data_IF_629506608145
#
_entry.id   IF_629506608145
#
_cell.length_a   1.000
_cell.length_b   1.000
_cell.length_c   1.000
_cell.angle_alpha   90.00
_cell.angle_beta   90.00
_cell.angle_gamma   90.00
#
_symmetry.space_group_name_H-M   'P 1'
#
loop_
_entity.id
_entity.type
_entity.pdbx_description
1 polymer ?
#
# COMPACT_ATOMS: atom_id res chain seq x y z
N UNK A 1 -1.48 12.73 24.22
CA UNK A 1 -1.32 13.39 22.98
C UNK A 1 -0.32 12.56 22.24
N UNK A 2 -2.02 11.49 21.52
CA UNK A 2 -1.00 10.90 20.28
C UNK A 2 -0.68 11.19 19.18
N UNK A 3 0.11 11.12 18.53
CA UNK A 3 0.41 11.62 17.01
C UNK A 3 0.00 10.10 16.00
N UNK A 4 -1.54 10.83 15.56
CA UNK A 4 -1.93 9.35 14.53
C UNK A 4 -0.97 9.51 13.56
N UNK A 5 0.12 8.56 13.56
CA UNK A 5 0.76 8.30 12.09
C UNK A 5 0.01 8.64 10.59
N UNK A 6 -0.14 10.27 10.40
CA UNK A 6 -0.52 10.02 9.30
C UNK A 6 0.25 9.51 8.15
N UNK A 7 -0.83 7.73 7.98
CA UNK A 7 -0.20 7.57 6.68
C UNK A 7 -0.05 7.90 5.47
N UNK A 8 1.06 8.31 4.48
CA UNK A 8 1.11 8.58 3.71
C UNK A 8 0.25 8.03 2.40
N UNK A 9 -1.13 8.32 2.32
CA UNK A 9 -1.41 8.01 0.66
C UNK A 9 -0.75 8.23 -0.23
N UNK A 10 0.09 7.26 -1.03
CA UNK A 10 0.73 7.58 -2.65
C UNK A 10 -0.04 6.97 -3.32
N UNK A 11 -0.61 7.65 -3.92
CA UNK A 11 -1.23 6.68 -5.55
C UNK A 11 -0.12 6.48 -6.55
N UNK A 12 0.13 5.68 -6.61
CA UNK A 12 1.21 5.52 -8.42
C UNK A 12 0.56 5.51 -9.76
N UNK A 13 0.14 6.11 -10.63
CA UNK A 13 -0.55 5.42 -11.28
C UNK A 13 -0.22 4.94 -12.55
N UNK A 14 1.28 4.79 -12.76
CA UNK A 14 2.21 3.71 -13.88
C UNK A 14 3.09 2.70 -12.90
N UNK A 15 3.19 1.92 -12.61
CA UNK A 15 4.03 0.81 -12.74
C UNK A 15 4.13 -0.51 -13.51
N UNK A 16 5.31 -1.00 -13.86
CA UNK A 16 5.88 -2.06 -14.23
C UNK A 16 5.80 -3.22 -13.20
N UNK A 17 5.21 -4.27 -13.47
CA UNK A 17 5.40 -5.51 -12.92
C UNK A 17 6.29 -6.33 -13.88
N UNK A 18 7.69 -6.59 -13.54
CA UNK A 18 7.89 -7.68 -14.17
C UNK A 18 7.92 -9.13 -14.55
N UNK A 19 8.50 -9.96 -14.92
CA UNK A 19 8.37 -11.49 -15.11
C UNK A 19 8.83 -12.32 -13.61
N UNK A 20 9.47 -11.46 -12.80
CA UNK A 20 9.84 -11.89 -11.56
C UNK A 20 8.73 -11.54 -10.42
N UNK A 21 7.83 -10.38 -10.93
CA UNK A 21 7.13 -10.11 -10.10
C UNK A 21 7.53 -8.79 -9.20
N UNK A 22 8.41 -8.03 -9.58
CA UNK A 22 9.12 -6.91 -8.78
C UNK A 22 8.38 -5.70 -9.46
N UNK A 23 7.99 -4.85 -8.50
CA UNK A 23 7.26 -3.60 -9.12
C UNK A 23 8.20 -2.52 -9.28
N UNK A 24 8.06 -1.74 -10.33
CA UNK A 24 8.77 -1.17 -11.09
C UNK A 24 7.92 0.12 -11.46
N UNK A 25 8.36 1.15 -10.48
CA UNK A 25 8.08 2.67 -10.99
C UNK A 25 7.79 3.21 -12.21
N UNK A 26 7.16 3.88 -12.93
CA UNK A 26 7.63 3.95 -14.48
C UNK A 26 7.49 5.74 -14.15
N UNK A 27 6.93 6.12 -13.33
CA UNK A 27 7.24 7.49 -12.44
C UNK A 27 7.84 8.12 -11.82
N UNK A 28 8.98 9.38 -11.54
CA UNK A 28 10.09 9.44 -10.18
C UNK A 28 9.12 8.88 -8.92
N UNK A 29 9.44 8.09 -8.15
CA UNK A 29 9.11 8.14 -6.88
C UNK A 29 9.44 9.55 -6.09
N UNK A 30 8.73 9.95 -5.47
CA UNK A 30 8.97 10.49 -3.47
C UNK A 30 9.41 9.62 -3.45
N UNK A 31 10.81 9.91 -2.12
CA UNK A 31 11.61 8.72 -1.66
C UNK A 31 10.57 8.11 -0.69
N UNK A 32 9.99 7.02 -0.73
CA UNK A 32 8.63 6.55 0.20
C UNK A 32 9.78 6.24 1.61
N UNK A 33 8.89 6.25 2.84
CA UNK A 33 9.70 6.34 4.09
C UNK A 33 9.87 4.87 4.41
N UNK A 34 11.02 4.03 4.71
CA UNK A 34 10.88 2.77 5.15
C UNK A 34 9.43 2.31 6.32
N UNK A 35 9.12 1.28 5.64
CA UNK A 35 7.68 0.93 6.46
C UNK A 35 6.58 0.08 5.82
N UNK A 36 5.47 0.06 6.00
CA UNK A 36 4.57 -1.18 5.45
C UNK A 36 3.69 -0.15 4.55
N UNK A 37 3.98 -0.86 3.37
CA UNK A 37 3.27 -0.37 1.79
C UNK A 37 1.61 -1.78 1.32
N UNK A 38 0.78 -0.64 1.42
CA UNK A 38 -0.60 -1.39 0.62
C UNK A 38 -0.30 -1.53 -0.90
N UNK A 39 -0.62 -2.02 -1.56
CA UNK A 39 -0.56 -2.36 -2.89
C UNK A 39 -1.87 -2.73 -3.27
N UNK A 40 -2.36 -2.15 -4.79
CA UNK A 40 -3.31 -2.21 -5.03
C UNK A 40 -3.53 -2.26 -6.57
N UNK A 41 -3.75 -3.48 -6.93
CA UNK A 41 -3.80 -3.98 -8.33
C UNK A 41 -4.78 -3.81 -8.98
N UNK A 42 -5.39 -3.01 -10.38
CA UNK A 42 -6.07 -3.11 -10.74
C UNK A 42 -6.10 -3.56 -12.08
N UNK A 43 -7.51 -4.29 -12.71
CA UNK A 43 -7.15 -4.59 -14.20
C UNK A 43 -8.01 -3.33 -14.94
N UNK A 44 -8.14 -3.63 -16.20
CA UNK A 44 -8.64 -2.47 -17.23
C UNK A 44 -10.53 -2.78 -16.94
N UNK A 45 -11.01 -3.44 -16.22
CA UNK A 45 -12.51 -3.60 -15.99
C UNK A 45 -13.07 -3.42 -14.12
N UNK A 46 -11.33 -2.71 -14.23
CA UNK A 46 -11.79 -2.36 -12.58
C UNK A 46 -13.07 -1.17 -12.71
N UNK A 47 -14.25 -2.16 -11.74
CA UNK A 47 -15.14 -0.71 -12.09
C UNK A 47 -15.39 0.15 -10.81
N UNK A 48 -16.20 0.40 -10.11
CA UNK A 48 -16.07 1.83 -9.41
C UNK A 48 -16.21 1.14 -7.88
N UNK A 49 -16.67 0.16 -7.83
CA UNK A 49 -16.63 -0.80 -6.57
C UNK A 49 -15.00 -1.20 -6.24
N UNK A 50 -14.19 -1.33 -7.16
CA UNK A 50 -12.84 -1.98 -7.07
C UNK A 50 -12.42 -0.76 -6.89
N UNK A 51 -12.32 0.52 -6.76
CA UNK A 51 -12.09 2.03 -6.78
C UNK A 51 -12.19 2.73 -5.61
N UNK A 52 -13.72 2.28 -5.15
CA UNK A 52 -13.76 2.37 -3.69
C UNK A 52 -13.62 1.74 -2.60
N UNK A 53 -13.10 0.43 -3.00
CA UNK A 53 -12.38 -0.14 -2.03
C UNK A 53 -11.28 0.18 -1.54
N UNK A 54 -10.49 1.01 -2.20
CA UNK A 54 -9.52 1.52 -1.40
C UNK A 54 -9.56 2.75 -0.40
N UNK A 55 -10.22 3.26 0.04
CA UNK A 55 -10.82 4.19 1.13
C UNK A 55 -11.25 3.21 2.19
N UNK A 56 -11.83 2.14 1.40
CA UNK A 56 -12.50 1.12 3.04
C UNK A 56 -11.05 -0.04 3.43
N UNK A 57 -10.04 -0.05 2.47
CA UNK A 57 -9.07 -0.77 3.24
C UNK A 57 -7.81 0.22 4.09
N UNK A 58 -7.99 1.59 3.33
CA UNK A 58 -7.05 2.50 4.01
C UNK A 58 -7.04 2.74 5.45
N UNK A 59 -8.36 2.71 6.10
CA UNK A 59 -9.11 2.74 7.07
C UNK A 59 -8.84 1.24 7.97
N UNK A 60 -8.97 0.06 7.29
CA UNK A 60 -8.81 -1.22 7.80
C UNK A 60 -7.51 -1.40 8.07
N UNK A 61 -6.53 -0.98 7.12
CA UNK A 61 -5.19 -1.37 7.51
C UNK A 61 -4.37 -0.76 8.21
N UNK A 62 -5.09 0.78 8.91
CA UNK A 62 -4.14 1.72 10.00
C UNK A 62 -5.09 1.17 11.16
N UNK A 63 -5.41 -0.27 11.36
CA UNK A 63 -5.82 -0.56 12.34
C UNK A 63 -4.37 -1.80 13.57
N UNK A 64 -4.38 -0.90 14.64
CA UNK A 64 -2.91 -1.50 15.36
C UNK A 64 -2.81 -3.22 15.02
N UNK A 65 -3.67 -4.29 15.22
CA UNK A 65 -3.87 -5.32 14.67
C UNK A 65 -2.73 -5.60 13.45
N UNK A 66 -3.27 -4.91 12.53
CA UNK A 66 -2.14 -4.50 11.28
C UNK A 66 -1.00 -4.63 11.51
N UNK A 67 -0.45 -3.76 12.27
CA UNK A 67 0.89 -3.11 13.28
C UNK A 67 1.70 -4.06 13.60
N UNK A 68 0.52 -5.04 14.69
CA UNK A 68 1.35 -6.64 15.60
C UNK A 68 1.70 -7.17 14.39
N UNK A 69 0.63 -7.51 13.44
CA UNK A 69 0.96 -8.61 12.49
C UNK A 69 2.40 -8.38 11.53
N UNK A 70 1.95 -7.05 10.79
CA UNK A 70 3.67 -6.84 10.36
C UNK A 70 4.62 -6.84 10.81
N UNK A 71 5.00 -6.24 12.63
CA UNK A 71 6.20 -6.91 13.18
C UNK A 71 5.99 -7.93 13.24
N UNK A 72 5.22 -9.08 13.52
CA UNK A 72 5.26 -10.68 13.60
C UNK A 72 6.12 -11.16 12.33
N UNK A 73 5.65 -10.69 11.56
CA UNK A 73 5.98 -11.39 9.92
C UNK A 73 7.41 -10.82 9.76
N UNK A 74 7.61 -9.43 9.96
CA UNK A 74 8.76 -8.92 9.20
C UNK A 74 10.14 -9.59 9.98
N UNK A 75 10.29 -10.04 11.29
CA UNK A 75 11.18 -10.31 12.54
C UNK A 75 11.52 -11.51 12.27
N UNK A 76 10.44 -12.35 11.50
CA UNK A 76 10.41 -13.77 11.09
C UNK A 76 11.28 -14.00 9.78
N UNK A 77 11.72 -13.09 9.23
CA UNK A 77 12.65 -13.18 7.74
C UNK A 77 14.32 -13.26 8.48
#
# INVERSE_FOLDING_TARGET
MGLAARGLLVTINKTEIDASGQVHPLEPLIRLPSGRSLLTLLDDQANEPALLAEAALAKDWLKPEEDEAWVYWSTRR
#
